data_IF_953886452969
#
_entry.id   IF_953886452969
#
_cell.length_a   1.000
_cell.length_b   1.000
_cell.length_c   1.000
_cell.angle_alpha   90.00
_cell.angle_beta   90.00
_cell.angle_gamma   90.00
#
_symmetry.space_group_name_H-M   'P 1'
#
loop_
_entity.id
_entity.type
_entity.pdbx_description
1 polymer ?
#
# COMPACT_ATOMS: atom_id res chain seq x y z
N UNK A 1 5.82 3.87 -41.87
CA UNK A 1 6.03 2.22 -41.08
C UNK A 1 5.06 2.35 -40.45
N UNK A 2 4.07 1.32 -40.16
CA UNK A 2 2.63 1.71 -39.13
C UNK A 2 3.02 1.09 -37.97
N UNK A 3 2.78 1.81 -36.95
CA UNK A 3 2.65 1.47 -35.35
C UNK A 3 2.10 0.00 -34.89
N UNK A 4 1.43 -0.50 -35.83
CA UNK A 4 0.31 -1.12 -35.88
C UNK A 4 0.91 -2.87 -35.44
N UNK A 5 1.93 -3.30 -35.79
CA UNK A 5 2.44 -4.05 -35.60
C UNK A 5 3.38 -4.21 -34.56
N UNK A 6 3.15 -3.87 -33.69
CA UNK A 6 3.36 -4.43 -32.15
C UNK A 6 2.21 -5.10 -30.88
N UNK A 7 1.05 -5.31 -31.40
CA UNK A 7 0.47 -4.99 -30.80
C UNK A 7 -0.28 -6.94 -30.68
N UNK A 8 0.83 -7.28 -30.50
CA UNK A 8 0.45 -9.14 -30.73
C UNK A 8 1.53 -9.80 -29.89
N UNK A 9 2.27 -9.25 -28.48
CA UNK A 9 2.68 -9.63 -27.44
C UNK A 9 1.58 -9.72 -26.19
N UNK A 10 1.37 -11.24 -26.23
CA UNK A 10 0.22 -11.62 -24.72
C UNK A 10 -0.10 -10.60 -24.40
N UNK A 11 -1.39 -10.46 -23.79
CA UNK A 11 -2.40 -10.34 -22.76
C UNK A 11 -1.76 -9.28 -21.82
N UNK A 12 -1.28 -8.15 -21.78
CA UNK A 12 -1.39 -6.68 -21.73
C UNK A 12 -2.16 -5.84 -21.72
N UNK A 13 -3.56 -5.85 -20.52
CA UNK A 13 -4.46 -4.95 -20.57
C UNK A 13 -4.12 -3.83 -20.53
N UNK A 14 -4.27 -3.03 -22.02
CA UNK A 14 -4.18 -1.33 -22.14
C UNK A 14 -5.27 -0.53 -21.67
N UNK A 15 -5.58 -0.93 -20.42
CA UNK A 15 -6.15 -0.17 -19.43
C UNK A 15 -5.40 0.99 -18.51
N UNK A 16 -3.87 0.49 -18.86
CA UNK A 16 -3.09 1.83 -17.69
C UNK A 16 -3.12 3.17 -18.55
N UNK A 17 -4.34 3.57 -18.99
CA UNK A 17 -3.92 5.03 -19.78
C UNK A 17 -4.10 6.18 -18.34
N UNK A 18 -2.78 7.23 -18.95
CA UNK A 18 -2.96 8.65 -17.58
C UNK A 18 -3.71 9.28 -17.53
N UNK A 19 -4.01 8.72 -16.09
CA UNK A 19 -5.48 9.75 -15.68
C UNK A 19 -4.95 10.98 -15.05
N UNK A 20 -5.41 12.26 -15.87
CA UNK A 20 -5.53 13.43 -15.42
C UNK A 20 -5.57 13.99 -13.76
N UNK A 21 -6.09 12.45 -13.08
CA UNK A 21 -6.43 13.05 -11.78
C UNK A 21 -4.91 11.69 -11.08
N UNK A 22 -4.31 12.03 -10.26
CA UNK A 22 -3.77 10.90 -9.25
C UNK A 22 -4.77 10.61 -8.26
N UNK A 23 -4.33 9.05 -8.85
CA UNK A 23 -5.03 7.79 -7.85
C UNK A 23 -4.22 7.50 -6.61
N UNK A 24 -5.01 7.45 -5.74
CA UNK A 24 -3.62 6.88 -4.72
C UNK A 24 -4.83 5.47 -4.06
N UNK A 25 -4.12 4.31 -3.96
CA UNK A 25 -4.52 3.12 -3.57
C UNK A 25 -3.90 2.91 -2.57
N UNK A 26 -4.90 2.57 -1.32
CA UNK A 26 -4.93 2.37 0.11
C UNK A 26 -4.99 0.98 0.33
N UNK A 27 -3.97 -0.72 0.27
CA UNK A 27 -3.88 -1.47 0.47
C UNK A 27 -3.88 -2.36 2.25
N UNK A 28 -4.70 -3.41 2.18
CA UNK A 28 -4.68 -4.26 2.95
C UNK A 28 -5.46 -3.54 3.86
N UNK A 29 -6.24 -2.52 4.04
CA UNK A 29 -7.03 -1.98 4.68
C UNK A 29 -8.37 -2.59 5.00
N UNK A 30 -9.16 -3.58 5.66
CA UNK A 30 -9.95 -4.77 5.96
C UNK A 30 -10.95 -3.81 6.74
N UNK A 31 -11.08 -2.75 7.28
CA UNK A 31 -12.02 -2.03 8.03
C UNK A 31 -11.97 -0.57 7.51
N UNK A 32 -11.78 -0.37 6.02
CA UNK A 32 -11.91 1.14 5.79
C UNK A 32 -11.87 1.92 6.54
N UNK A 33 -10.44 1.69 7.68
CA UNK A 33 -10.68 2.78 8.86
C UNK A 33 -10.11 4.11 8.05
N UNK A 34 -9.51 4.53 7.02
CA UNK A 34 -9.17 6.27 6.51
C UNK A 34 -10.24 6.56 6.19
N UNK A 35 -11.13 6.54 5.99
CA UNK A 35 -12.51 7.34 5.81
C UNK A 35 -13.36 8.34 7.08
N UNK A 36 -12.97 7.13 8.09
CA UNK A 36 -13.30 7.58 9.49
C UNK A 36 -12.20 8.85 10.02
N UNK A 37 -11.86 8.81 9.52
CA UNK A 37 -9.88 9.72 9.87
C UNK A 37 -10.47 11.47 9.48
N UNK A 38 -10.56 12.25 10.78
CA UNK A 38 -10.43 13.48 10.58
C UNK A 38 -9.14 14.58 9.33
N UNK A 39 -8.43 13.84 9.05
CA UNK A 39 -7.39 13.74 7.93
C UNK A 39 -7.60 13.56 6.56
N UNK A 40 -8.49 12.63 6.51
CA UNK A 40 -9.26 11.94 5.32
C UNK A 40 -9.71 13.23 4.36
N UNK A 41 -10.49 14.21 5.18
CA UNK A 41 -10.42 15.47 4.42
C UNK A 41 -9.26 16.24 3.17
N UNK A 42 -8.14 15.84 3.84
CA UNK A 42 -6.86 16.61 3.23
C UNK A 42 -6.67 16.32 1.86
N UNK A 43 -7.28 14.76 1.70
CA UNK A 43 -7.20 14.08 0.28
C UNK A 43 -8.14 14.55 -0.91
N UNK A 44 -9.04 15.40 -0.43
CA UNK A 44 -9.98 16.22 -1.37
C UNK A 44 -9.47 16.44 -2.83
N UNK A 45 -9.89 16.07 -3.87
CA UNK A 45 -9.25 16.22 -5.51
C UNK A 45 -8.71 15.38 -5.46
N UNK A 46 -8.23 14.18 -4.69
CA UNK A 46 -7.26 13.08 -5.45
C UNK A 46 -8.14 11.88 -4.93
N UNK A 47 -7.93 11.27 -6.29
CA UNK A 47 -9.08 9.89 -6.61
C UNK A 47 -8.60 8.70 -5.24
N UNK A 48 -9.12 8.55 -4.43
CA UNK A 48 -9.05 7.34 -3.12
C UNK A 48 -9.89 6.33 -3.41
N UNK A 49 -9.03 4.89 -4.00
CA UNK A 49 -9.51 3.81 -3.42
C UNK A 49 -9.09 3.04 -2.38
N UNK A 50 -9.83 2.24 -1.98
CA UNK A 50 -9.34 1.80 -0.08
C UNK A 50 -9.70 0.04 -1.00
N UNK A 51 -8.85 -0.57 -0.83
CA UNK A 51 -8.95 -2.03 -0.86
C UNK A 51 -8.67 -3.15 0.47
N UNK A 52 -9.82 -3.49 0.27
CA UNK A 52 -9.79 -4.22 1.83
C UNK A 52 -9.88 -5.56 1.77
N UNK A 53 -9.60 -6.11 0.04
CA UNK A 53 -9.18 -7.80 0.19
C UNK A 53 -7.31 -7.60 -0.12
N UNK A 54 -6.97 -8.62 0.18
CA UNK A 54 -5.81 -8.86 0.24
C UNK A 54 -5.42 -9.31 -1.22
N UNK A 55 -4.42 -9.20 -2.19
CA UNK A 55 -4.08 -9.70 -3.21
C UNK A 55 -2.70 -10.43 -3.38
N UNK A 56 -2.91 -12.06 -2.96
CA UNK A 56 -1.47 -12.68 -3.16
C UNK A 56 -0.57 -12.74 -4.25
N UNK A 57 -1.48 -12.55 -5.43
CA UNK A 57 -0.82 -12.85 -7.06
C UNK A 57 -0.09 -11.30 -7.31
N UNK A 58 1.27 -11.04 -7.53
CA UNK A 58 1.48 -9.84 -7.72
C UNK A 58 0.81 -9.28 -9.02
N UNK A 59 0.99 -10.28 -10.39
CA UNK A 59 0.28 -10.07 -11.27
C UNK A 59 -1.00 -9.52 -11.24
N UNK A 60 -1.92 -9.86 -10.52
CA UNK A 60 -3.45 -9.11 -10.58
C UNK A 60 -3.05 -8.27 -9.23
N UNK A 61 -2.54 -7.79 -8.50
CA UNK A 61 -2.15 -6.88 -8.08
C UNK A 61 -1.74 -5.60 -8.69
N UNK A 62 -0.47 -6.04 -9.89
CA UNK A 62 0.07 -4.96 -10.49
C UNK A 62 -0.89 -4.62 -11.85
N UNK A 63 -1.85 -5.38 -12.02
CA UNK A 63 -3.27 -5.10 -13.21
C UNK A 63 -3.84 -4.06 -12.35
N UNK A 64 -4.23 -4.33 -10.91
CA UNK A 64 -5.20 -3.06 -10.50
C UNK A 64 -5.10 -2.07 -10.26
N UNK A 65 -3.59 -2.07 -9.71
CA UNK A 65 -2.89 -0.75 -9.36
C UNK A 65 -2.04 0.07 -10.83
N UNK A 66 -2.10 -0.29 -11.81
CA UNK A 66 -1.27 0.07 -13.28
C UNK A 66 -1.47 1.48 -13.30
N UNK A 67 -2.75 2.25 -12.85
CA UNK A 67 -3.14 3.26 -13.25
C UNK A 67 -3.06 4.22 -11.89
N UNK A 68 -2.07 3.80 -11.05
CA UNK A 68 -2.39 4.72 -9.50
C UNK A 68 -0.74 5.11 -9.68
N UNK A 69 -0.82 6.52 -8.81
CA UNK A 69 0.16 7.10 -9.29
C UNK A 69 0.76 7.34 -7.51
N UNK A 70 0.24 6.73 -6.64
CA UNK A 70 0.41 6.95 -5.20
C UNK A 70 -0.21 5.39 -4.33
N UNK A 71 0.67 4.85 -3.35
CA UNK A 71 0.00 3.82 -3.04
C UNK A 71 0.58 3.73 -1.18
N UNK A 72 -0.39 3.57 -0.68
CA UNK A 72 -0.39 3.32 0.84
C UNK A 72 -0.21 2.01 1.16
N UNK A 73 0.69 1.46 1.99
CA UNK A 73 0.66 0.64 2.81
C UNK A 73 0.42 0.30 4.19
N UNK A 74 -0.16 -0.55 4.52
CA UNK A 74 -0.53 -0.85 5.83
C UNK A 74 0.28 -1.92 6.64
N UNK A 75 1.12 -1.84 7.26
CA UNK A 75 1.93 -3.02 7.46
C UNK A 75 2.91 -3.66 6.38
N UNK A 76 3.58 -5.05 6.63
CA UNK A 76 4.30 -5.70 6.18
C UNK A 76 3.44 -6.99 4.94
N UNK A 77 1.73 -6.59 5.01
CA UNK A 77 1.20 -7.52 3.98
C UNK A 77 1.56 -7.98 2.79
N UNK A 78 1.38 -6.86 2.11
CA UNK A 78 2.03 -7.00 0.55
C UNK A 78 3.96 -6.82 0.32
N UNK A 79 4.31 -7.36 0.03
CA UNK A 79 6.04 -7.26 -0.59
C UNK A 79 5.71 -6.53 -1.94
N UNK A 80 6.57 -5.93 -2.11
CA UNK A 80 7.17 -4.77 -2.74
C UNK A 80 8.25 -5.02 -3.33
N UNK A 81 8.38 -5.55 -4.12
CA UNK A 81 9.33 -6.45 -5.07
C UNK A 81 9.85 -5.63 -6.52
N UNK A 82 11.09 -5.73 -6.99
CA UNK A 82 11.51 -5.49 -8.17
C UNK A 82 10.21 -5.87 -9.11
N UNK A 83 10.09 -7.10 -9.36
CA UNK A 83 9.30 -7.51 -10.22
C UNK A 83 7.49 -6.49 -10.32
N UNK A 84 7.23 -6.48 -8.95
CA UNK A 84 5.66 -5.48 -9.07
C UNK A 84 5.99 -4.15 -9.53
N UNK A 85 7.57 -3.70 -8.82
CA UNK A 85 7.61 -1.98 -9.26
C UNK A 85 8.04 -2.14 -10.90
N UNK A 86 8.46 -2.58 -11.42
CA UNK A 86 8.68 -2.69 -12.70
C UNK A 86 7.61 -2.55 -13.83
N UNK A 87 6.27 -3.14 -13.24
CA UNK A 87 4.77 -3.04 -13.88
C UNK A 87 4.26 -1.77 -13.27
N UNK A 88 4.96 -1.48 -12.68
CA UNK A 88 3.80 -0.01 -11.86
C UNK A 88 4.26 1.69 -13.15
N UNK A 89 3.97 1.66 -14.31
CA UNK A 89 4.38 2.81 -15.32
C UNK A 89 4.16 4.26 -14.26
N UNK A 90 3.24 4.25 -13.60
CA UNK A 90 2.83 5.77 -13.06
C UNK A 90 3.29 5.46 -11.83
N UNK A 91 3.77 5.06 -10.78
CA UNK A 91 3.72 4.77 -9.68
C UNK A 91 4.76 6.13 -9.28
N UNK A 92 4.64 7.15 -8.19
CA UNK A 92 5.53 8.24 -7.73
C UNK A 92 5.96 7.80 -6.53
N UNK A 93 4.78 7.54 -5.40
CA UNK A 93 4.89 7.70 -4.11
C UNK A 93 4.65 5.99 -3.54
N UNK A 94 5.07 5.80 -2.74
CA UNK A 94 4.84 4.83 -2.18
C UNK A 94 4.86 5.37 -0.07
N UNK A 95 3.75 5.22 0.42
CA UNK A 95 3.62 6.08 2.05
C UNK A 95 3.36 4.63 2.69
N UNK A 96 4.43 4.06 3.35
CA UNK A 96 4.49 3.53 4.49
C UNK A 96 4.56 3.34 6.09
N UNK A 97 3.60 3.48 6.50
CA UNK A 97 3.92 3.21 8.23
C UNK A 97 4.70 2.09 8.86
N UNK A 98 5.73 2.88 9.59
CA UNK A 98 6.64 2.05 10.47
C UNK A 98 7.81 1.25 9.31
N UNK A 99 8.37 0.26 9.91
CA UNK A 99 9.86 -0.78 8.71
C UNK A 99 8.89 -1.35 7.43
N UNK A 100 10.27 -1.05 6.72
CA UNK A 100 9.88 -1.51 5.53
C UNK A 100 10.37 -2.61 4.95
N UNK A 101 11.23 -3.81 5.89
CA UNK A 101 11.73 -5.00 5.02
C UNK A 101 10.98 -5.64 4.27
N UNK A 102 10.05 -5.19 3.59
CA UNK A 102 9.14 -5.88 2.78
C UNK A 102 9.56 -5.03 1.10
N UNK A 103 9.83 -3.82 1.31
CA UNK A 103 9.94 -2.81 0.17
C UNK A 103 11.37 -3.13 -0.38
N UNK A 104 11.68 -2.99 -2.12
CA UNK A 104 13.08 -3.21 -2.63
C UNK A 104 13.39 -1.66 -2.78
N UNK A 105 14.46 -1.14 -1.65
CA UNK A 105 14.34 0.26 -1.62
C UNK A 105 15.01 0.72 -3.13
N UNK A 106 16.14 -0.58 -3.83
CA UNK A 106 17.32 -0.19 -4.63
C UNK A 106 16.08 -0.11 -6.00
N UNK A 107 14.94 -0.90 -6.32
CA UNK A 107 14.51 -0.77 -7.08
C UNK A 107 13.37 0.18 -7.04
N UNK A 108 12.49 0.77 -5.94
CA UNK A 108 12.27 2.03 -6.06
C UNK A 108 12.83 3.72 -6.30
N UNK A 109 14.12 3.47 -6.63
CA UNK A 109 15.13 4.40 -6.53
C UNK A 109 15.15 4.64 -8.04
N UNK A 110 15.32 3.37 -8.92
CA UNK A 110 15.55 2.86 -9.70
C UNK A 110 14.52 3.32 -10.84
N UNK A 111 13.19 3.12 -10.13
CA UNK A 111 12.00 3.39 -11.05
C UNK A 111 11.69 4.96 -10.61
N UNK A 112 12.45 5.63 -9.76
CA UNK A 112 11.82 6.93 -9.76
C UNK A 112 10.54 7.18 -8.87
N UNK A 113 10.79 6.28 -7.85
CA UNK A 113 9.59 6.32 -6.73
C UNK A 113 9.79 6.45 -5.52
N UNK A 114 9.66 7.93 -4.94
CA UNK A 114 9.26 8.01 -3.84
C UNK A 114 8.88 7.23 -2.87
N UNK A 115 9.78 6.37 -1.72
CA UNK A 115 9.57 6.12 -0.39
C UNK A 115 9.19 7.11 0.64
N UNK A 116 8.05 7.03 1.49
CA UNK A 116 8.03 8.07 2.68
C UNK A 116 7.77 6.59 3.85
N UNK A 117 8.54 7.16 5.18
CA UNK A 117 8.17 6.59 6.11
C UNK A 117 7.92 7.27 6.99
N UNK A 118 7.40 6.81 7.76
CA UNK A 118 6.76 7.55 9.37
C UNK A 118 7.32 6.51 10.20
N UNK A 119 8.64 6.63 10.94
CA UNK A 119 9.21 5.77 11.92
C UNK A 119 8.96 7.39 12.92
N UNK A 120 8.37 6.57 13.94
CA UNK A 120 8.20 7.39 15.10
C UNK A 120 9.23 7.60 15.69
N UNK A 121 9.35 9.23 15.61
CA UNK A 121 10.72 9.64 16.11
C UNK A 121 10.64 9.47 17.73
N UNK A 122 11.37 9.16 18.64
CA UNK A 122 11.28 9.82 19.88
C UNK A 122 10.55 9.20 21.11
N UNK A 123 9.22 8.36 21.02
CA UNK A 123 8.48 7.64 21.47
C UNK A 123 8.85 6.17 21.61
N UNK A 124 9.12 5.25 22.02
CA UNK A 124 8.87 4.24 22.20
C UNK A 124 7.43 3.74 22.64
N UNK A 125 6.53 2.89 22.01
CA UNK A 125 5.14 2.63 21.69
C UNK A 125 5.61 1.20 23.06
N UNK A 126 4.85 1.67 24.11
CA UNK A 126 4.86 0.66 24.85
C UNK A 126 3.07 -0.71 25.17
N UNK A 127 2.43 0.13 23.82
CA UNK A 127 1.40 -0.29 23.71
C UNK A 127 0.74 -2.11 23.72
N UNK A 128 1.93 -2.45 22.97
CA UNK A 128 1.62 -4.21 22.27
C UNK A 128 2.22 -4.83 23.96
N UNK A 129 3.01 -4.16 24.49
CA UNK A 129 3.36 -5.01 25.68
C UNK A 129 2.63 -4.37 27.17
N UNK A 130 1.75 -3.63 26.80
CA UNK A 130 0.80 -2.87 28.02
C UNK A 130 -0.46 -4.13 27.69
N UNK A 131 -0.63 -4.11 26.28
CA UNK A 131 -1.85 -5.09 26.20
C UNK A 131 -1.92 -6.72 26.25
N UNK A 132 -0.58 -6.94 26.16
CA UNK A 132 -0.02 -8.31 26.50
C UNK A 132 0.00 -8.87 28.12
N UNK A 133 0.34 -8.22 28.45
CA UNK A 133 0.22 -7.89 30.41
C UNK A 133 -1.09 -8.08 30.64
N UNK A 134 -1.97 -7.22 30.14
CA UNK A 134 -3.07 -7.09 30.37
C UNK A 134 -3.91 -8.03 30.56
N UNK A 135 -3.70 -8.30 29.11
CA UNK A 135 -4.06 -10.03 28.69
C UNK A 135 -3.76 -11.16 29.84
N UNK A 136 -2.45 -11.20 30.26
CA UNK A 136 -2.28 -12.60 30.86
C UNK A 136 -3.12 -11.85 32.18
N UNK A 137 -2.86 -11.23 32.93
CA UNK A 137 -3.56 -10.70 34.07
C UNK A 137 -4.96 -10.98 34.38
N UNK A 138 -5.28 -10.56 33.00
CA UNK A 138 -6.89 -10.88 33.09
C UNK A 138 -7.61 -12.41 32.78
N UNK A 139 -6.24 -13.45 32.28
CA UNK A 139 -6.36 -14.68 31.85
C UNK A 139 -6.15 -15.49 33.37
N UNK A 140 -5.19 -14.56 34.03
CA UNK A 140 -5.11 -15.17 35.19
C UNK A 140 -6.19 -15.24 36.75
N UNK A 141 -6.98 -13.87 36.86
CA UNK A 141 -7.83 -13.48 37.53
C UNK A 141 -9.00 -14.21 37.32
N UNK A 142 -9.72 -15.21 38.09
CA UNK A 142 -11.29 -15.66 37.31
C UNK A 142 -12.20 -14.18 37.48
N UNK A 143 -12.95 -13.79 36.39
CA UNK A 143 -13.91 -12.69 36.51
C UNK A 143 -14.77 -12.95 37.05
N UNK A 144 -15.42 -12.32 38.21
CA UNK A 144 -16.85 -13.25 38.57
C UNK A 144 -17.99 -12.58 37.33
N UNK A 145 -18.52 -13.27 37.20
CA UNK A 145 -19.66 -13.44 35.94
C UNK A 145 -20.69 -12.81 36.54
#
# INVERSE_FOLDING_TARGET
MCLSEFLDLGGLSWACAKSATMKLAILDDWFDAPRGLPNFSKLDGVDVIVFTDHFPETLALADQLCSFGAVVLFREHTAVTVELLDQFLNLKLISQRSVYPHVDVPACIRNGVLLCLNMHSGTPSFAAAEHTWALILAAMRPSPQ
#
